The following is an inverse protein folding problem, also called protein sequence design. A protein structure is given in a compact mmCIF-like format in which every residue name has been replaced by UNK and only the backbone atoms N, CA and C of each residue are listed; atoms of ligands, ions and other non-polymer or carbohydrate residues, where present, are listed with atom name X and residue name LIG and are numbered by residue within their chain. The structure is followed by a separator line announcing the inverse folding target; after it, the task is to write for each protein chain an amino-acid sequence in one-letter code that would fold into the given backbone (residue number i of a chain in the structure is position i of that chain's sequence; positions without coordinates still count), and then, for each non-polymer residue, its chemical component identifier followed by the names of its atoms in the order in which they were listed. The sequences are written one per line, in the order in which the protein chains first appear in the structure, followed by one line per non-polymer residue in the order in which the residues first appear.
data_IF_252824754120
#
_entry.id   IF_252824754120
#
_cell.length_a   1.000
_cell.length_b   1.000
_cell.length_c   1.000
_cell.angle_alpha   90.00
_cell.angle_beta   90.00
_cell.angle_gamma   90.00
#
_symmetry.space_group_name_H-M   'P 1'
#
loop_
_entity.id
_entity.type
_entity.pdbx_description
1 polymer ?
#
# COMPACT_ATOMS: atom_id res chain seq x y z
N UNK A 1 31.05 -1.22 19.62
CA UNK A 1 30.65 -0.65 18.93
C UNK A 1 29.19 -1.41 17.92
N UNK A 2 28.13 -1.03 18.69
CA UNK A 2 26.16 -1.91 18.08
C UNK A 2 26.71 -1.59 16.59
N UNK A 3 27.11 -2.17 15.45
CA UNK A 3 26.31 -1.77 14.23
C UNK A 3 24.96 -1.38 14.46
N UNK A 4 24.97 -0.19 13.72
CA UNK A 4 23.22 0.01 13.17
C UNK A 4 22.88 -0.82 12.62
N UNK A 5 21.71 -1.46 12.85
CA UNK A 5 21.32 -2.43 12.11
C UNK A 5 20.23 -1.78 11.13
N UNK A 6 20.78 -2.04 10.07
CA UNK A 6 20.06 -0.76 9.27
C UNK A 6 19.35 -1.73 8.48
N UNK A 7 17.61 -1.13 8.75
CA UNK A 7 16.63 -2.07 8.64
C UNK A 7 16.17 -1.57 6.90
N UNK A 8 16.36 -2.53 6.23
CA UNK A 8 15.23 -2.38 5.08
C UNK A 8 13.82 -1.85 4.72
N UNK A 9 13.49 -1.81 3.44
CA UNK A 9 12.39 -1.43 3.13
C UNK A 9 12.06 -1.51 1.62
N UNK A 10 11.39 -2.41 1.08
CA UNK A 10 11.58 -2.67 -0.34
C UNK A 10 9.72 -2.88 -0.38
N UNK A 11 9.84 -1.70 -1.93
CA UNK A 11 7.99 -1.34 -1.87
C UNK A 11 8.11 -2.64 -2.87
N UNK A 12 7.13 -3.40 -3.58
CA UNK A 12 6.90 -4.26 -4.53
C UNK A 12 5.45 -3.49 -5.39
N UNK A 13 6.30 -3.11 -6.31
CA UNK A 13 4.93 -2.14 -7.07
C UNK A 13 4.85 -2.85 -8.57
N UNK A 14 4.13 -2.57 -9.38
CA UNK A 14 3.18 -3.51 -10.28
C UNK A 14 1.36 -3.01 -10.33
N UNK A 15 0.99 -3.09 -11.89
CA UNK A 15 -0.19 -2.84 -12.30
C UNK A 15 -1.26 -3.95 -10.70
N UNK A 16 -2.65 -3.43 -11.36
CA UNK A 16 -3.82 -4.13 -10.91
C UNK A 16 -3.54 -5.71 -11.27
N UNK A 17 -4.03 -6.95 -10.72
CA UNK A 17 -3.42 -8.14 -11.19
C UNK A 17 -2.38 -8.92 -11.66
N UNK A 18 -0.89 -7.99 -11.12
CA UNK A 18 0.55 -8.35 -11.99
C UNK A 18 0.63 -9.39 -10.86
N UNK A 19 0.57 -9.70 -9.89
CA UNK A 19 0.95 -10.66 -9.15
C UNK A 19 1.51 -10.45 -8.19
N UNK A 20 1.51 -9.28 -7.24
CA UNK A 20 2.62 -8.68 -6.59
C UNK A 20 2.18 -9.35 -5.06
N UNK A 21 0.89 -9.47 -4.82
CA UNK A 21 0.39 -10.58 -3.45
C UNK A 21 1.09 -12.10 -3.57
N UNK A 22 1.44 -12.31 -4.84
CA UNK A 22 1.60 -13.67 -4.99
C UNK A 22 3.25 -13.69 -4.53
N UNK A 23 3.94 -12.66 -5.10
CA UNK A 23 5.49 -12.66 -4.77
C UNK A 23 5.50 -12.67 -3.07
N UNK A 24 4.86 -11.43 -2.50
CA UNK A 24 4.53 -11.31 -0.99
C UNK A 24 4.53 -12.55 -0.21
N UNK A 25 3.75 -13.19 -0.60
CA UNK A 25 3.46 -14.05 0.17
C UNK A 25 4.15 -15.29 0.14
N UNK A 26 5.11 -15.47 -1.25
CA UNK A 26 6.80 -16.37 -0.98
C UNK A 26 7.29 -15.54 -0.07
N UNK A 27 7.43 -14.47 0.29
CA UNK A 27 8.54 -13.49 1.01
C UNK A 27 7.93 -13.75 2.70
N UNK A 28 6.44 -14.22 2.65
CA UNK A 28 6.29 -14.24 4.13
C UNK A 28 7.14 -15.53 4.73
N UNK A 29 7.38 -16.46 4.15
CA UNK A 29 8.38 -17.59 4.58
C UNK A 29 9.53 -17.69 5.41
N UNK A 30 9.87 -16.23 5.13
CA UNK A 30 11.37 -15.77 5.37
C UNK A 30 11.32 -15.59 6.76
N UNK A 31 12.00 -15.61 7.73
CA UNK A 31 12.49 -14.59 8.98
C UNK A 31 12.96 -13.95 8.62
N UNK A 32 13.28 -13.43 7.81
CA UNK A 32 14.44 -12.14 7.80
C UNK A 32 13.23 -11.26 7.04
N UNK A 33 11.88 -11.34 6.45
CA UNK A 33 11.02 -10.02 6.02
C UNK A 33 9.65 -10.27 6.93
N UNK A 34 9.63 -9.15 6.79
CA UNK A 34 8.27 -8.52 7.43
C UNK A 34 7.41 -7.70 6.49
N UNK A 35 6.57 -8.65 5.98
CA UNK A 35 5.50 -8.18 4.46
C UNK A 35 4.07 -7.42 5.35
N UNK A 36 4.31 -6.15 4.62
CA UNK A 36 3.28 -5.71 4.72
C UNK A 36 2.26 -5.82 3.01
N UNK A 37 0.80 -6.21 3.48
CA UNK A 37 -0.02 -6.29 1.97
C UNK A 37 -0.41 -4.64 2.17
N UNK A 38 -0.94 -4.31 0.78
CA UNK A 38 -2.03 -3.61 0.65
C UNK A 38 -3.33 -3.33 1.39
N UNK A 39 -3.22 -2.39 2.02
CA UNK A 39 -4.60 -2.48 2.84
C UNK A 39 -5.97 -2.83 2.62
N UNK A 40 -6.07 -2.90 1.63
CA UNK A 40 -7.53 -3.21 0.96
C UNK A 40 -8.87 -3.83 1.90
N UNK A 41 -8.72 -4.60 2.73
CA UNK A 41 -9.51 -3.79 3.89
C UNK A 41 -9.83 -3.08 4.38
N UNK A 42 -9.36 -1.83 4.96
CA UNK A 42 -9.30 -0.65 5.37
C UNK A 42 -10.15 -0.33 4.02
N UNK A 43 -9.75 0.12 2.78
CA UNK A 43 -10.56 0.54 1.73
C UNK A 43 -12.37 0.03 1.79
N UNK A 44 -12.16 -0.95 1.67
CA UNK A 44 -13.96 -1.98 1.58
C UNK A 44 -14.35 -1.94 2.89
N UNK A 45 -14.20 -1.67 3.89
CA UNK A 45 -14.61 -1.37 5.27
C UNK A 45 -13.98 -0.33 5.80
N UNK A 46 -14.67 0.90 5.41
CA UNK A 46 -14.32 2.02 6.22
C UNK A 46 -15.67 2.56 7.05
N UNK A 47 -16.11 2.46 8.26
CA UNK A 47 -16.74 2.60 9.34
C UNK A 47 -17.86 2.22 9.09
N UNK A 48 -17.72 0.85 8.05
CA UNK A 48 -19.04 0.41 7.53
C UNK A 48 -19.41 0.81 5.72
N UNK A 49 -18.42 1.66 5.11
CA UNK A 49 -18.41 1.99 4.19
C UNK A 49 -17.80 1.62 3.23
N UNK A 50 -17.88 0.89 1.95
CA UNK A 50 -16.61 0.35 0.80
C UNK A 50 -16.78 1.11 -0.24
N UNK A 51 -15.55 2.33 0.44
CA UNK A 51 -14.59 4.00 -0.15
C UNK A 51 -14.47 3.42 -1.73
N UNK A 52 -13.70 2.11 -1.80
CA UNK A 52 -12.99 1.40 -2.95
C UNK A 52 -14.37 1.19 -4.17
N UNK A 53 -15.49 0.75 -3.71
CA UNK A 53 -16.73 0.84 -4.24
C UNK A 53 -17.23 2.41 -4.83
N UNK A 54 -16.89 3.00 -4.11
CA UNK A 54 -17.53 4.76 -4.15
C UNK A 54 -16.67 4.79 -5.02
N UNK A 55 -15.67 4.81 -4.99
CA UNK A 55 -14.62 5.37 -6.25
C UNK A 55 -14.56 5.02 -7.69
N UNK A 56 -15.58 3.56 -7.52
CA UNK A 56 -15.82 3.03 -9.37
C UNK A 56 -16.97 3.09 -9.80
N UNK A 57 -17.80 3.28 -8.47
CA UNK A 57 -19.22 4.23 -8.78
C UNK A 57 -19.17 5.33 -9.25
N UNK A 58 -18.93 6.72 -8.60
CA UNK A 58 -18.55 7.91 -9.21
C UNK A 58 -17.22 8.85 -8.40
N UNK A 59 -15.82 8.39 -10.04
CA UNK A 59 -15.26 8.36 -9.69
C UNK A 59 -14.80 10.27 -9.10
N UNK A 60 -15.80 11.11 -10.18
CA UNK A 60 -15.68 12.48 -9.82
C UNK A 60 -15.72 12.82 -8.28
N UNK A 61 -16.97 12.55 -7.88
CA UNK A 61 -17.24 12.43 -6.35
C UNK A 61 -16.11 12.56 -5.73
N UNK A 62 -15.81 10.90 -5.73
CA UNK A 62 -15.10 9.94 -4.53
C UNK A 62 -13.76 9.88 -4.53
N UNK A 63 -13.29 10.53 -5.81
CA UNK A 63 -11.92 10.14 -6.63
C UNK A 63 -10.68 11.34 -5.45
N UNK A 64 -11.23 12.24 -5.07
CA UNK A 64 -10.16 12.70 -4.12
C UNK A 64 -10.01 12.18 -2.13
N UNK A 65 -11.49 11.60 -2.30
CA UNK A 65 -11.45 11.05 -0.58
C UNK A 65 -10.94 10.13 -0.85
N UNK A 66 -11.34 9.23 -1.93
CA UNK A 66 -10.18 7.66 -1.90
C UNK A 66 -9.12 7.96 -1.78
N UNK A 67 -8.64 8.86 -2.55
CA UNK A 67 -6.73 9.00 -2.78
C UNK A 67 -6.25 9.39 -1.53
N UNK A 68 -6.58 10.22 -1.14
CA UNK A 68 -6.38 11.17 0.26
C UNK A 68 -6.52 9.98 1.37
N UNK A 69 -6.96 8.70 1.68
CA UNK A 69 -7.55 7.77 2.78
C UNK A 69 -6.28 7.13 2.05
N UNK A 70 -6.37 6.60 0.95
CA UNK A 70 -5.27 5.69 0.61
C UNK A 70 -3.51 6.03 0.89
N UNK A 71 -3.44 7.33 0.50
CA UNK A 71 -2.01 8.14 0.80
C UNK A 71 -2.20 8.20 2.21
N UNK A 72 -3.07 8.46 2.96
CA UNK A 72 -2.82 8.21 4.48
C UNK A 72 -2.51 7.27 5.22
N UNK A 73 -3.63 6.01 4.42
CA UNK A 73 -3.38 4.62 5.04
C UNK A 73 -1.47 3.72 4.65
N UNK A 74 -1.34 3.88 3.26
CA UNK A 74 -0.06 4.23 2.95
C UNK A 74 0.90 4.61 3.46
N UNK A 75 0.77 6.02 4.13
CA UNK A 75 1.64 6.52 4.86
C UNK A 75 2.11 5.79 6.35
N UNK A 76 0.81 5.51 7.03
CA UNK A 76 1.00 4.93 7.97
C UNK A 76 1.86 3.60 8.28
N UNK A 77 1.52 3.03 6.96
CA UNK A 77 2.03 1.47 6.79
C UNK A 77 3.81 1.82 6.35
N UNK A 78 4.11 2.87 5.80
CA UNK A 78 5.60 3.15 5.35
C UNK A 78 6.34 3.70 7.11
N UNK A 79 5.25 4.45 8.15
CA UNK A 79 5.95 4.74 9.16
C UNK A 79 5.65 3.79 10.31
N UNK A 80 4.81 2.48 10.14
CA UNK A 80 4.82 0.90 10.94
C UNK A 80 6.14 0.72 11.39
N UNK A 81 6.40 0.52 12.65
CA UNK A 81 7.78 0.15 12.98
C UNK A 81 8.21 -1.46 12.79
N UNK A 82 9.19 -1.71 12.65
CA UNK A 82 9.41 -3.15 11.87
C UNK A 82 10.72 -3.89 13.00
N UNK A 83 10.44 -5.25 13.78
CA UNK A 83 11.81 -6.04 14.16
C UNK A 83 12.22 -6.59 13.38
N UNK A 84 11.83 -7.02 11.63
CA UNK A 84 12.90 -7.79 11.13
C UNK A 84 13.71 -6.62 10.28
N UNK A 85 15.16 -7.52 9.92
CA UNK A 85 15.58 -6.52 9.37
C UNK A 85 15.77 -6.11 7.59
N UNK A 86 14.04 -6.60 7.02
CA UNK A 86 13.72 -5.98 5.70
C UNK A 86 12.26 -6.23 6.09
N UNK A 87 11.46 -4.86 5.63
CA UNK A 87 10.14 -5.16 5.52
C UNK A 87 10.30 -4.97 3.70
N UNK A 88 8.93 -5.39 3.87
CA UNK A 88 8.73 -5.98 2.27
C UNK A 88 6.75 -5.34 1.98
N UNK A 89 6.72 -4.17 1.51
CA UNK A 89 5.58 -3.47 1.53
C UNK A 89 4.94 -3.98 -0.06
N UNK A 90 3.82 -3.91 -0.28
CA UNK A 90 2.79 -4.04 -1.24
C UNK A 90 2.55 -2.45 -1.42
N UNK A 91 2.96 -1.93 -2.73
CA UNK A 91 2.60 -0.43 -3.42
C UNK A 91 3.72 0.47 -2.13
N UNK A 92 3.25 1.63 -2.45
CA UNK A 92 4.10 2.86 -2.20
C UNK A 92 3.33 3.94 -2.27
N UNK A 93 3.25 4.87 -1.14
CA UNK A 93 2.92 6.69 -1.21
C UNK A 93 3.35 7.22 -2.74
N UNK A 94 4.25 6.62 -3.42
CA UNK A 94 4.83 6.91 -4.53
C UNK A 94 3.89 6.29 -5.85
N UNK A 95 3.56 5.53 -5.77
CA UNK A 95 2.09 4.40 -6.54
C UNK A 95 0.92 5.79 -6.54
N UNK A 96 0.24 5.53 -5.50
CA UNK A 96 -0.46 6.30 -5.32
C UNK A 96 -1.02 7.70 -5.60
N UNK A 97 0.64 8.44 -5.71
CA UNK A 97 0.65 9.98 -6.18
C UNK A 97 0.60 9.58 -7.75
N UNK A 98 2.43 8.52 -8.19
CA UNK A 98 2.45 8.96 -9.97
C UNK A 98 1.79 8.26 -10.77
N UNK A 99 0.59 7.10 -9.86
CA UNK A 99 0.63 6.33 -11.06
C UNK A 99 -1.50 6.80 -10.99
N UNK A 100 -1.94 6.37 -9.40
CA UNK A 100 -3.81 6.55 -9.27
C UNK A 100 -4.20 8.07 -9.32
N UNK A 101 -3.43 8.85 -8.38
CA UNK A 101 -3.77 10.20 -8.41
C UNK A 101 -3.42 10.96 -9.65
N UNK A 102 -2.25 10.48 -10.52
CA UNK A 102 -2.43 11.39 -11.79
C UNK A 102 -3.28 10.41 -13.19
N UNK A 103 -3.59 9.82 -13.02
CA UNK A 103 -4.36 8.78 -13.93
C UNK A 103 -6.17 9.25 -13.80
N UNK A 104 -6.05 9.51 -12.62
CA UNK A 104 -7.47 10.10 -12.06
C UNK A 104 -7.60 11.70 -12.06
N UNK A 105 -6.39 12.59 -12.27
CA UNK A 105 -6.46 13.90 -12.84
C UNK A 105 -6.83 14.11 -14.24
N UNK A 106 -5.71 13.07 -14.68
CA UNK A 106 -5.78 13.20 -16.17
C UNK A 106 -6.94 12.74 -17.03
N UNK A 107 -7.54 12.13 -16.53
CA UNK A 107 -9.01 11.71 -16.72
C UNK A 107 -10.31 12.43 -17.10
#
# INVERSE_FOLDING_TARGET
MSSSNKKFTIAVEGNIGSGKSSVLAHLANSSLCDVVAEPIDNWTNLKGHNILAMLYDDPHRWGFAFQANAQMTLAKLHARPTKAPVKVMERSIYSARYCFVENLYRR
#
